data_IF_141965038369
#
_entry.id   IF_141965038369
#
_cell.length_a   1.000
_cell.length_b   1.000
_cell.length_c   1.000
_cell.angle_alpha   90.00
_cell.angle_beta   90.00
_cell.angle_gamma   90.00
#
_symmetry.space_group_name_H-M   'P 1'
#
loop_
_entity.id
_entity.type
_entity.pdbx_description
1 polymer ?
#
# COMPACT_ATOMS: atom_id res chain seq x y z
N UNK A 1 31.07 -16.07 -1.07
CA UNK A 1 29.90 -15.13 -1.24
C UNK A 1 30.19 -15.71 -2.78
N UNK A 2 28.97 -15.72 -3.52
CA UNK A 2 28.77 -16.52 -5.03
C UNK A 2 28.60 -15.23 -5.80
N UNK A 3 29.13 -14.22 -6.57
CA UNK A 3 28.40 -13.47 -7.64
C UNK A 3 27.74 -14.26 -8.80
N UNK A 4 26.67 -13.56 -8.47
CA UNK A 4 25.25 -14.24 -9.26
C UNK A 4 25.61 -13.39 -10.59
N UNK A 5 26.35 -14.17 -11.85
CA UNK A 5 26.64 -13.32 -13.24
C UNK A 5 25.40 -13.41 -13.71
N UNK A 6 24.64 -11.98 -13.39
CA UNK A 6 23.25 -11.62 -14.55
C UNK A 6 23.93 -12.17 -15.83
N UNK A 7 22.52 -13.13 -16.39
CA UNK A 7 22.72 -13.29 -18.49
C UNK A 7 22.76 -11.67 -18.95
N UNK A 8 23.13 -11.91 -20.02
CA UNK A 8 22.95 -10.70 -20.59
C UNK A 8 21.36 -10.59 -21.06
N UNK A 9 20.87 -9.36 -20.17
CA UNK A 9 19.10 -8.85 -21.08
C UNK A 9 19.17 -8.52 -22.15
N UNK A 10 17.97 -9.11 -23.00
CA UNK A 10 17.98 -9.21 -23.43
C UNK A 10 16.87 -7.43 -23.95
N UNK A 11 16.82 -6.74 -24.88
CA UNK A 11 15.82 -5.21 -24.56
C UNK A 11 14.90 -5.51 -24.08
N UNK A 12 14.19 -5.81 -23.06
CA UNK A 12 13.19 -5.35 -22.81
C UNK A 12 12.13 -4.45 -23.20
N UNK A 13 11.14 -4.46 -23.80
CA UNK A 13 10.84 -3.28 -24.23
C UNK A 13 9.66 -2.38 -23.07
N UNK A 14 10.26 -0.95 -22.89
CA UNK A 14 9.53 -0.34 -22.16
C UNK A 14 8.15 0.14 -22.36
N UNK A 15 7.35 0.62 -21.37
CA UNK A 15 6.47 1.32 -21.82
C UNK A 15 6.04 2.50 -22.50
N UNK A 16 5.51 3.35 -23.83
CA UNK A 16 5.82 4.66 -24.27
C UNK A 16 5.73 5.86 -23.14
N UNK A 17 7.61 6.23 -23.41
CA UNK A 17 8.31 7.47 -22.77
C UNK A 17 8.34 6.76 -21.53
N UNK A 18 8.63 5.91 -20.79
CA UNK A 18 8.81 5.05 -19.63
C UNK A 18 10.06 4.50 -19.93
N UNK A 19 11.29 4.00 -18.19
CA UNK A 19 12.27 3.09 -18.43
C UNK A 19 11.56 2.21 -17.77
N UNK A 20 10.14 1.95 -17.82
CA UNK A 20 9.42 0.62 -17.17
C UNK A 20 9.60 -0.32 -18.09
N UNK A 21 9.92 -1.28 -17.63
CA UNK A 21 9.88 -2.29 -18.39
C UNK A 21 8.29 -3.12 -18.94
N UNK A 22 7.80 -3.51 -19.88
CA UNK A 22 6.88 -4.52 -20.08
C UNK A 22 7.10 -5.41 -19.04
N UNK A 23 5.72 -5.48 -19.26
CA UNK A 23 5.75 -7.09 -18.49
C UNK A 23 6.24 -8.21 -19.47
N UNK A 24 6.80 -9.29 -18.99
CA UNK A 24 7.09 -10.65 -19.96
C UNK A 24 5.59 -10.71 -20.84
N UNK A 25 5.58 -11.45 -21.70
CA UNK A 25 5.01 -11.86 -22.86
C UNK A 25 4.21 -12.71 -22.30
N UNK A 26 4.72 -13.73 -21.15
CA UNK A 26 3.68 -14.62 -20.56
C UNK A 26 3.39 -14.56 -19.00
N UNK A 27 3.47 -13.14 -18.71
CA UNK A 27 3.17 -12.30 -17.78
C UNK A 27 1.25 -12.80 -17.15
N UNK A 28 0.85 -12.77 -16.52
CA UNK A 28 -0.77 -12.40 -16.66
C UNK A 28 -1.37 -11.03 -17.01
N UNK A 29 -2.40 -10.91 -17.89
CA UNK A 29 -2.94 -9.44 -18.21
C UNK A 29 -3.07 -9.25 -17.09
N UNK A 30 -3.21 -7.92 -16.97
CA UNK A 30 -3.99 -7.03 -16.33
C UNK A 30 -5.29 -7.38 -15.67
N UNK A 31 -6.24 -6.83 -14.59
CA UNK A 31 -7.17 -7.63 -13.72
C UNK A 31 -8.43 -7.15 -15.03
N UNK A 32 -9.25 -7.74 -15.59
CA UNK A 32 -10.24 -8.50 -16.26
C UNK A 32 -11.75 -7.79 -15.52
N UNK A 33 -11.89 -7.09 -14.57
CA UNK A 33 -12.51 -6.46 -14.13
C UNK A 33 -12.45 -5.60 -12.85
N UNK A 34 -13.06 -4.21 -12.81
CA UNK A 34 -12.76 -3.31 -11.78
C UNK A 34 -12.45 -4.17 -10.52
N UNK A 35 -13.34 -4.85 -9.70
CA UNK A 35 -13.07 -5.47 -8.60
C UNK A 35 -11.30 -6.30 -8.84
N UNK A 36 -11.46 -6.95 -9.81
CA UNK A 36 -9.71 -7.75 -9.68
C UNK A 36 -9.17 -6.46 -9.41
N UNK A 37 -9.23 -5.23 -9.94
CA UNK A 37 -7.71 -4.18 -9.56
C UNK A 37 -7.96 -3.94 -8.28
N UNK A 38 -8.91 -4.66 -7.26
CA UNK A 38 -8.15 -4.87 -6.07
C UNK A 38 -7.35 -5.35 -5.31
N UNK A 39 -7.35 -6.53 -6.08
CA UNK A 39 -6.21 -7.76 -6.27
C UNK A 39 -4.75 -7.94 -6.37
N UNK A 40 -4.38 -6.37 -7.34
CA UNK A 40 -3.44 -6.78 -7.50
C UNK A 40 -2.24 -6.61 -6.50
N UNK A 41 -2.00 -6.26 -5.32
CA UNK A 41 -1.18 -6.63 -4.44
C UNK A 41 -1.07 -8.08 -4.50
N UNK A 42 -1.95 -8.81 -4.25
CA UNK A 42 -1.71 -10.10 -3.90
C UNK A 42 -1.63 -10.85 -5.18
N UNK A 43 -1.56 -10.66 -6.12
CA UNK A 43 -1.20 -11.10 -7.16
C UNK A 43 0.24 -10.90 -7.30
N UNK A 44 0.85 -9.32 -6.98
CA UNK A 44 2.03 -8.91 -6.91
C UNK A 44 2.66 -9.49 -6.26
N UNK A 45 2.36 -10.05 -4.67
CA UNK A 45 3.38 -10.56 -4.03
C UNK A 45 3.50 -11.98 -4.47
N UNK A 46 2.41 -12.94 -4.69
CA UNK A 46 2.32 -14.22 -4.98
C UNK A 46 3.51 -14.57 -6.54
N UNK A 47 3.85 -13.83 -7.05
CA UNK A 47 4.76 -13.72 -8.17
C UNK A 47 5.78 -13.42 -7.58
N UNK A 48 5.97 -12.29 -6.61
CA UNK A 48 7.42 -12.05 -5.99
C UNK A 48 7.58 -13.18 -5.45
N UNK A 49 6.85 -13.69 -4.41
CA UNK A 49 6.66 -14.91 -3.84
C UNK A 49 7.32 -16.46 -4.73
N UNK A 50 6.65 -16.57 -5.51
CA UNK A 50 7.39 -17.43 -7.04
C UNK A 50 8.64 -17.31 -7.43
N UNK A 51 8.94 -15.90 -7.74
CA UNK A 51 10.43 -15.85 -8.24
C UNK A 51 11.55 -15.52 -7.63
N UNK A 52 11.19 -15.18 -6.21
CA UNK A 52 12.35 -14.82 -5.08
C UNK A 52 12.55 -16.31 -4.18
N UNK A 53 11.48 -16.27 -3.65
CA UNK A 53 11.26 -17.75 -2.86
C UNK A 53 10.12 -16.63 -1.81
N UNK A 54 9.20 -17.78 -1.09
CA UNK A 54 8.32 -17.12 -0.39
C UNK A 54 8.99 -16.81 0.96
N UNK A 55 10.18 -17.78 1.78
CA UNK A 55 10.57 -17.32 2.67
C UNK A 55 11.43 -15.81 3.00
N UNK A 56 12.12 -15.48 1.51
CA UNK A 56 12.79 -14.70 1.28
C UNK A 56 12.01 -12.75 1.52
N UNK A 57 11.01 -13.33 0.55
CA UNK A 57 9.64 -12.14 0.58
C UNK A 57 9.26 -12.04 1.81
N UNK A 58 8.52 -12.88 2.59
CA UNK A 58 8.21 -12.76 3.82
C UNK A 58 8.94 -11.89 5.00
N UNK A 59 10.11 -12.25 5.03
CA UNK A 59 11.34 -11.99 6.00
C UNK A 59 11.68 -10.32 5.64
N UNK A 60 11.54 -10.54 4.22
CA UNK A 60 11.64 -8.66 4.17
C UNK A 60 10.26 -7.96 4.52
N UNK A 61 8.96 -8.32 3.83
CA UNK A 61 8.18 -7.84 4.64
C UNK A 61 8.10 -7.63 6.22
N UNK A 62 8.07 -8.40 6.85
CA UNK A 62 8.53 -8.51 8.12
C UNK A 62 9.46 -7.49 8.92
N UNK A 63 10.32 -7.26 8.08
CA UNK A 63 11.39 -6.18 8.70
C UNK A 63 11.19 -5.18 8.21
N UNK A 64 10.00 -4.72 8.21
CA UNK A 64 9.75 -3.45 7.39
C UNK A 64 8.91 -2.68 8.20
N UNK A 65 8.68 -1.37 8.89
CA UNK A 65 7.60 -0.52 9.44
C UNK A 65 7.22 0.08 7.88
N UNK A 66 5.62 0.33 7.65
CA UNK A 66 5.22 0.65 6.77
C UNK A 66 4.22 1.65 7.19
N UNK A 67 4.86 3.43 6.64
CA UNK A 67 4.12 4.46 7.39
C UNK A 67 3.71 5.13 6.26
N UNK A 68 2.56 4.68 5.40
CA UNK A 68 2.39 5.42 4.22
C UNK A 68 1.32 6.76 4.35
N UNK A 69 1.77 7.40 3.31
CA UNK A 69 0.54 9.20 3.25
C UNK A 69 0.08 8.74 1.62
N UNK A 70 -0.82 8.87 1.59
CA UNK A 70 -1.48 8.76 0.15
C UNK A 70 -2.20 10.17 -0.07
N UNK A 71 -2.39 10.27 -1.59
CA UNK A 71 -2.87 11.80 -2.34
C UNK A 71 -3.26 11.17 -3.47
N UNK A 72 -4.54 12.33 -3.70
CA UNK A 72 -5.26 11.65 -4.94
C UNK A 72 -5.60 10.12 -5.19
N UNK A 73 -6.13 10.07 -3.33
CA UNK A 73 -6.37 8.48 -3.04
C UNK A 73 -7.37 7.69 -3.67
N UNK A 74 -8.60 8.66 -4.05
CA UNK A 74 -9.79 8.39 -4.78
C UNK A 74 -10.27 7.18 -3.25
N UNK A 75 -11.09 5.97 -3.81
CA UNK A 75 -11.74 5.26 -3.10
C UNK A 75 -10.25 4.34 -2.44
N UNK A 76 -9.45 4.59 -2.32
CA UNK A 76 -8.26 3.56 -1.75
C UNK A 76 -7.95 2.88 -2.43
N UNK A 77 -7.28 2.50 -3.59
CA UNK A 77 -6.90 1.11 -4.36
C UNK A 77 -5.61 0.95 -4.36
N UNK A 78 -4.96 1.77 -3.87
CA UNK A 78 -3.17 1.71 -3.74
C UNK A 78 -3.48 1.41 -2.45
N UNK A 79 -4.46 1.72 -1.32
CA UNK A 79 -4.23 1.49 -0.51
C UNK A 79 -4.08 0.06 0.34
N UNK A 80 -5.44 -0.71 -0.44
CA UNK A 80 -5.84 -2.28 -0.30
C UNK A 80 -4.32 -2.88 -0.55
N UNK A 81 -3.22 -2.61 -1.13
CA UNK A 81 -1.75 -3.33 -0.44
C UNK A 81 -1.29 -3.01 0.63
N UNK A 82 -1.79 -1.93 1.77
CA UNK A 82 -1.36 -2.24 2.83
C UNK A 82 -1.71 -3.20 3.54
N UNK A 83 -3.74 -2.98 3.61
CA UNK A 83 -3.78 -5.10 3.95
C UNK A 83 -3.40 -5.98 3.43
N UNK A 84 -3.13 -6.00 2.10
CA UNK A 84 -2.42 -7.17 1.75
C UNK A 84 -0.79 -7.62 1.97
N UNK A 85 -0.10 -6.58 2.40
CA UNK A 85 1.14 -6.42 3.01
C UNK A 85 1.13 -6.95 4.26
N UNK A 86 -0.08 -5.96 5.31
CA UNK A 86 -0.44 -6.68 6.96
C UNK A 86 -0.68 -8.18 6.74
N UNK A 87 -1.53 -8.62 6.26
CA UNK A 87 -2.02 -10.01 6.28
C UNK A 87 -1.12 -11.08 5.51
N UNK A 88 0.13 -10.25 4.34
CA UNK A 88 1.07 -11.24 3.94
C UNK A 88 2.16 -11.68 4.99
N UNK A 89 2.58 -10.35 5.69
CA UNK A 89 3.99 -10.06 6.90
C UNK A 89 3.52 -10.81 8.51
N UNK A 90 2.16 -11.20 8.30
CA UNK A 90 1.66 -11.94 9.70
C UNK A 90 1.20 -10.95 10.66
N UNK A 91 1.01 -11.31 11.92
CA UNK A 91 0.61 -10.70 12.96
C UNK A 91 1.63 -9.86 13.63
N UNK A 92 1.26 -8.88 14.10
CA UNK A 92 2.59 -7.65 15.04
C UNK A 92 3.25 -6.83 13.67
N UNK A 93 2.90 -6.68 12.46
CA UNK A 93 3.62 -5.59 11.28
C UNK A 93 2.47 -4.63 11.58
N UNK A 94 3.38 -3.52 11.82
CA UNK A 94 2.38 -2.11 11.84
C UNK A 94 2.65 -1.54 10.38
N UNK A 95 1.77 -1.37 9.41
CA UNK A 95 0.99 -1.12 8.23
C UNK A 95 0.52 0.11 9.01
N UNK A 96 0.42 1.03 8.05
CA UNK A 96 -0.14 2.32 8.96
C UNK A 96 -0.35 3.78 7.63
N UNK A 97 -1.64 3.09 7.47
CA UNK A 97 -1.88 4.58 6.91
C UNK A 97 -2.41 5.44 7.47
N UNK A 98 -0.85 6.77 7.58
CA UNK A 98 -1.11 7.97 8.11
C UNK A 98 -1.64 9.17 7.69
N UNK A 99 -1.77 9.38 6.90
CA UNK A 99 -2.28 10.15 5.94
C UNK A 99 -2.95 9.96 4.31
N UNK A 100 -4.50 10.42 4.54
CA UNK A 100 -5.06 10.29 2.73
C UNK A 100 -5.76 11.68 2.56
N UNK A 101 -4.72 12.35 0.94
CA UNK A 101 -5.21 13.66 0.71
C UNK A 101 -6.04 13.06 -0.05
N UNK A 102 -7.25 13.28 -0.09
CA UNK A 102 -8.61 13.42 -1.31
C UNK A 102 -9.56 14.88 -0.64
N UNK A 103 -9.98 14.99 -2.14
CA UNK A 103 -11.29 15.90 -1.84
C UNK A 103 -12.68 15.94 -2.22
N UNK A 104 -12.84 14.61 -2.77
CA UNK A 104 -14.08 14.00 -2.77
C UNK A 104 -14.90 13.18 -1.43
N UNK A 105 -15.74 14.26 -1.06
CA UNK A 105 -16.59 13.33 -0.18
C UNK A 105 -16.87 11.84 0.14
N UNK A 106 -17.66 11.22 -0.93
CA UNK A 106 -17.80 9.76 -1.35
C UNK A 106 -16.68 9.09 -0.77
N UNK A 107 -15.69 9.66 -1.23
CA UNK A 107 -13.89 8.52 -0.86
C UNK A 107 -13.18 8.59 0.20
N UNK A 108 -13.69 9.79 1.08
CA UNK A 108 -13.24 10.09 2.31
C UNK A 108 -13.78 8.84 3.08
N UNK A 109 -15.41 9.22 3.22
CA UNK A 109 -15.85 8.39 3.82
C UNK A 109 -15.44 6.74 3.82
N UNK A 110 -15.56 6.14 2.62
CA UNK A 110 -15.10 4.65 2.25
C UNK A 110 -13.24 4.80 3.21
N UNK A 111 -12.31 5.89 2.55
CA UNK A 111 -11.53 6.09 3.32
C UNK A 111 -11.31 5.95 4.77
N UNK A 112 -12.13 6.51 5.47
CA UNK A 112 -12.46 6.08 6.90
C UNK A 112 -13.11 5.43 7.62
N UNK A 113 -13.87 4.89 7.18
CA UNK A 113 -14.42 3.36 7.25
C UNK A 113 -13.40 1.91 7.17
N UNK A 114 -12.81 2.25 5.92
CA UNK A 114 -12.01 1.09 5.96
C UNK A 114 -10.06 0.99 5.99
N UNK A 115 -9.57 2.54 5.85
CA UNK A 115 -8.51 2.21 6.92
C UNK A 115 -8.27 2.88 8.53
N UNK A 116 -9.34 3.76 8.54
CA UNK A 116 -8.83 4.36 9.99
C UNK A 116 -8.25 5.27 9.82
N UNK A 117 -7.86 6.12 8.27
CA UNK A 117 -6.80 6.80 8.43
C UNK A 117 -6.76 8.27 8.41
N UNK A 118 -5.85 9.42 8.93
CA UNK A 118 -6.56 11.00 9.12
C UNK A 118 -6.63 11.35 7.44
N UNK A 119 -7.72 12.48 7.43
CA UNK A 119 -7.97 12.78 5.98
C UNK A 119 -7.31 14.58 5.64
N UNK A 120 -6.87 14.75 4.59
CA UNK A 120 -6.64 15.95 4.20
C UNK A 120 -7.71 16.20 3.22
N UNK A 121 -7.96 17.47 2.81
CA UNK A 121 -9.22 17.92 1.94
C UNK A 121 -8.26 18.61 0.26
N UNK A 122 -7.28 19.19 0.92
CA UNK A 122 -6.34 19.51 -0.42
C UNK A 122 -5.04 19.57 0.11
N UNK A 123 -4.30 18.97 -0.51
CA UNK A 123 -2.83 18.96 -0.78
C UNK A 123 -2.32 19.89 -0.79
N UNK A 124 -2.42 21.55 -1.57
CA UNK A 124 -1.57 22.80 -1.09
C UNK A 124 -1.94 22.67 0.29
N UNK A 125 -3.10 22.39 0.76
CA UNK A 125 -2.99 22.90 2.29
C UNK A 125 -2.77 21.69 3.19
N UNK A 126 -2.09 20.77 2.82
CA UNK A 126 -1.59 19.19 3.83
C UNK A 126 0.13 19.93 3.97
N UNK A 127 0.23 20.68 5.01
CA UNK A 127 1.45 20.98 5.50
C UNK A 127 1.75 19.11 6.64
N UNK A 128 2.72 18.57 6.19
CA UNK A 128 2.90 17.40 7.54
C UNK A 128 3.23 17.75 8.87
N UNK A 129 3.77 18.59 8.81
CA UNK A 129 4.72 18.87 9.99
C UNK A 129 3.47 19.75 10.89
N UNK A 130 2.90 20.46 9.94
CA UNK A 130 1.60 21.52 11.11
C UNK A 130 0.24 20.34 11.46
N UNK A 131 0.32 19.48 10.60
CA UNK A 131 -0.63 18.38 10.77
C UNK A 131 -0.39 17.11 12.12
N UNK A 132 1.13 17.00 11.39
CA UNK A 132 1.82 15.54 12.44
C UNK A 132 1.59 16.24 14.13
N UNK A 133 1.69 17.94 14.30
CA UNK A 133 2.16 18.70 16.02
C UNK A 133 0.34 18.84 16.27
N UNK A 134 -0.25 18.97 15.09
CA UNK A 134 -1.80 19.25 15.46
C UNK A 134 -2.26 18.21 16.35
N UNK A 135 -2.10 16.27 15.73
CA UNK A 135 -2.40 15.47 16.44
C UNK A 135 -1.58 15.32 17.79
N UNK A 136 -0.21 15.50 17.54
CA UNK A 136 0.41 15.19 18.92
C UNK A 136 -0.13 16.04 20.44
N UNK A 137 -0.58 17.43 19.68
CA UNK A 137 -0.54 17.98 20.62
C UNK A 137 -2.40 18.25 21.19
N UNK A 138 -3.20 17.63 20.16
CA UNK A 138 -4.85 17.52 20.45
C UNK A 138 -4.95 16.03 21.34
N UNK A 139 -4.40 15.31 21.32
CA UNK A 139 -4.01 13.65 21.76
C UNK A 139 -5.57 13.29 21.77
N UNK A 140 -6.05 13.60 20.46
CA UNK A 140 -7.10 13.07 19.76
C UNK A 140 -6.91 11.80 19.94
N UNK A 141 -7.48 10.96 20.56
CA UNK A 141 -7.33 9.48 20.27
C UNK A 141 -7.74 9.18 18.40
N UNK A 142 -6.80 9.51 17.95
CA UNK A 142 -6.03 9.25 16.58
C UNK A 142 -6.42 7.80 16.13
N UNK A 143 -7.44 7.48 15.02
CA UNK A 143 -7.47 6.25 15.32
C UNK A 143 -6.00 5.09 14.37
N UNK A 144 -5.33 6.14 13.77
CA UNK A 144 -3.99 5.68 13.31
C UNK A 144 -2.80 5.80 14.34
N UNK A 145 -3.34 6.09 15.46
CA UNK A 145 -2.02 5.93 16.25
C UNK A 145 -2.37 4.89 17.68
N UNK A 146 -1.65 4.12 17.34
CA UNK A 146 -1.67 2.74 18.49
C UNK A 146 -2.28 2.76 19.48
N UNK A 147 -3.20 3.60 19.77
CA UNK A 147 -4.55 2.90 20.92
C UNK A 147 -5.74 2.62 20.73
N UNK A 148 -5.44 1.18 20.54
CA UNK A 148 -6.73 0.20 21.37
C UNK A 148 -7.85 0.62 20.63
N UNK A 149 -8.32 0.63 19.55
CA UNK A 149 -10.17 0.31 19.00
C UNK A 149 -9.67 -0.88 17.75
N UNK A 150 -10.18 -1.89 18.13
CA UNK A 150 -10.04 -2.86 16.90
C UNK A 150 -11.16 -2.50 16.01
N UNK A 151 -10.12 -1.83 14.38
CA UNK A 151 -11.27 -1.78 13.60
C UNK A 151 -12.43 -2.18 13.37
N UNK A 152 -13.72 -2.38 13.39
CA UNK A 152 -14.67 -2.89 13.78
C UNK A 152 -15.07 -3.52 11.99
N UNK A 153 -14.39 -2.92 10.84
CA UNK A 153 -14.51 -3.61 9.66
C UNK A 153 -13.44 -4.38 9.20
N UNK A 154 -12.61 -4.60 10.10
CA UNK A 154 -12.02 -6.00 10.08
C UNK A 154 -11.74 -7.29 10.47
N UNK A 155 -12.80 -7.13 11.95
CA UNK A 155 -13.78 -8.15 12.03
C UNK A 155 -14.25 -9.09 11.75
N UNK A 156 -14.77 -8.38 10.27
CA UNK A 156 -15.66 -9.25 9.57
C UNK A 156 -15.48 -9.77 8.12
N UNK A 157 -14.00 -9.94 7.79
CA UNK A 157 -13.24 -10.66 6.93
C UNK A 157 -12.04 -11.44 7.11
#
# INVERSE_FOLDING_TARGET
MKTFKQAPREKQACWPKTDIPKAAKDGPEGPTTISASYDWATVFLDRLEKNMGRGLVRKRLQSWNWDVISTFTGVGCAETALLTIQKAAGAGQAVRLRWAVESDLGAQKVLLGTYGSCLAQDIFEFDMAAKTNHCLRHKMECPTWPSQRGSGYLSEL
#
